data_IF_824310842924
#
_entry.id   IF_824310842924
#
_cell.length_a   1.000
_cell.length_b   1.000
_cell.length_c   1.000
_cell.angle_alpha   90.00
_cell.angle_beta   90.00
_cell.angle_gamma   90.00
#
_symmetry.space_group_name_H-M   'P 1'
#
loop_
_entity.id
_entity.type
_entity.pdbx_description
1 polymer ?
#
# COMPACT_ATOMS: atom_id res chain seq x y z
N UNK A 1 8.00 -32.53 3.89
CA UNK A 1 6.90 -31.43 3.99
C UNK A 1 6.90 -30.74 2.67
N UNK A 2 6.12 -30.69 1.96
CA UNK A 2 6.27 -29.87 0.97
C UNK A 2 5.89 -28.55 0.97
N UNK A 3 7.01 -28.25 0.47
CA UNK A 3 6.86 -26.75 0.50
C UNK A 3 5.61 -26.38 -0.17
N UNK A 4 4.89 -24.96 0.08
CA UNK A 4 4.05 -24.92 -0.85
C UNK A 4 4.44 -24.00 -1.82
N UNK A 5 3.73 -24.80 -2.82
CA UNK A 5 4.08 -23.61 -4.28
C UNK A 5 3.38 -22.60 -4.09
N UNK A 6 4.29 -21.59 -5.07
CA UNK A 6 3.38 -20.02 -4.82
C UNK A 6 2.49 -20.23 -6.15
N UNK A 7 1.56 -21.20 -6.03
CA UNK A 7 0.82 -21.47 -7.05
C UNK A 7 -0.63 -20.93 -7.27
N UNK A 8 -1.00 -20.15 -5.98
CA UNK A 8 -2.28 -19.15 -6.25
C UNK A 8 -1.80 -18.19 -6.70
N UNK A 9 -1.39 -17.40 -7.94
CA UNK A 9 -0.86 -16.66 -8.29
C UNK A 9 -1.92 -14.98 -7.74
N UNK A 10 -1.37 -14.33 -7.13
CA UNK A 10 -1.72 -13.35 -6.55
C UNK A 10 -2.86 -12.16 -7.18
N UNK A 11 -4.36 -12.52 -7.49
CA UNK A 11 -5.33 -11.84 -7.89
C UNK A 11 -5.23 -10.36 -7.41
N UNK A 12 -4.50 -9.71 -7.27
CA UNK A 12 -4.61 -8.10 -7.33
C UNK A 12 -5.63 -7.40 -8.18
N UNK A 13 -6.09 -6.57 -8.10
CA UNK A 13 -6.73 -5.49 -8.72
C UNK A 13 -6.25 -4.21 -9.01
N UNK A 14 -6.32 -3.80 -9.89
CA UNK A 14 -5.76 -1.97 -9.37
C UNK A 14 -6.77 -1.31 -8.98
N UNK A 15 -6.37 -0.73 -7.95
CA UNK A 15 -7.01 0.56 -7.27
C UNK A 15 -7.85 1.39 -8.02
N UNK A 16 -6.92 1.51 -9.12
CA UNK A 16 -8.18 2.71 -10.31
C UNK A 16 -8.88 1.75 -10.99
N UNK A 17 -8.31 1.00 -11.57
CA UNK A 17 -9.30 0.92 -12.58
C UNK A 17 -9.61 -0.67 -12.83
N UNK A 18 -9.41 -1.49 -11.20
CA UNK A 18 -10.40 -2.71 -10.41
C UNK A 18 -10.25 -3.70 -11.24
N UNK A 19 -9.49 -4.01 -12.35
CA UNK A 19 -8.94 -4.94 -13.81
C UNK A 19 -8.38 -5.84 -12.97
N UNK A 20 -8.36 -7.09 -13.11
CA UNK A 20 -7.43 -8.12 -12.64
C UNK A 20 -5.40 -7.80 -12.83
N UNK A 21 -4.81 -7.37 -12.01
CA UNK A 21 -2.89 -7.06 -12.72
C UNK A 21 -2.00 -8.56 -13.15
N UNK A 22 -1.62 -7.89 -14.01
CA UNK A 22 -0.22 -8.84 -14.62
C UNK A 22 0.89 -8.92 -14.01
N UNK A 23 1.21 -10.08 -13.91
CA UNK A 23 2.73 -10.03 -13.49
C UNK A 23 3.41 -9.11 -14.50
N UNK A 24 4.24 -8.28 -14.01
CA UNK A 24 5.56 -8.15 -14.82
C UNK A 24 6.63 -8.71 -14.63
N UNK A 25 6.86 -10.07 -15.47
CA UNK A 25 7.99 -11.30 -15.58
C UNK A 25 9.34 -10.34 -16.34
N UNK A 26 9.81 -9.51 -15.76
CA UNK A 26 11.24 -8.87 -16.28
C UNK A 26 12.11 -10.11 -15.75
N UNK A 27 12.32 -11.24 -16.49
CA UNK A 27 13.47 -11.74 -16.57
C UNK A 27 15.34 -11.47 -16.58
N UNK A 28 15.51 -10.06 -16.03
CA UNK A 28 16.94 -10.02 -16.19
C UNK A 28 18.00 -11.76 -15.56
N UNK A 29 18.46 -11.84 -16.47
CA UNK A 29 19.33 -13.17 -16.74
C UNK A 29 20.81 -12.34 -15.88
N UNK A 30 20.68 -11.66 -14.72
CA UNK A 30 21.57 -11.47 -14.24
C UNK A 30 21.69 -12.46 -12.50
N UNK A 31 22.63 -14.06 -12.39
CA UNK A 31 22.77 -14.67 -11.55
C UNK A 31 23.57 -14.05 -10.51
N UNK A 32 22.93 -13.04 -10.21
CA UNK A 32 23.22 -12.60 -8.41
C UNK A 32 22.21 -12.15 -7.51
N UNK A 33 21.46 -13.28 -6.93
CA UNK A 33 21.15 -13.28 -5.84
C UNK A 33 20.38 -12.30 -4.79
N UNK A 34 19.41 -11.44 -5.87
CA UNK A 34 18.27 -10.81 -5.38
C UNK A 34 16.97 -11.08 -5.41
N UNK A 35 16.23 -11.61 -4.57
CA UNK A 35 15.10 -12.02 -4.33
C UNK A 35 13.43 -11.32 -5.40
N UNK A 36 13.98 -11.65 -6.18
CA UNK A 36 12.91 -11.33 -7.53
C UNK A 36 11.66 -10.90 -6.74
N UNK A 37 11.43 -9.91 -6.59
CA UNK A 37 9.88 -9.40 -5.93
C UNK A 37 9.04 -9.54 -7.19
N UNK A 38 8.30 -10.27 -7.15
CA UNK A 38 6.93 -9.95 -7.79
C UNK A 38 6.04 -9.31 -7.85
N UNK A 39 6.84 -8.31 -9.40
CA UNK A 39 5.70 -6.77 -9.20
C UNK A 39 4.65 -7.11 -10.25
N UNK A 40 3.35 -6.72 -10.16
CA UNK A 40 2.23 -6.56 -10.87
C UNK A 40 1.78 -5.32 -11.38
N UNK A 41 1.72 -5.17 -12.62
CA UNK A 41 1.10 -3.97 -13.14
C UNK A 41 -0.50 -4.31 -13.84
N UNK A 42 -1.21 -3.00 -13.75
CA UNK A 42 -2.62 -2.34 -14.68
C UNK A 42 -2.22 -3.07 -15.97
N UNK A 43 -2.89 -4.09 -16.48
CA UNK A 43 -3.00 -4.00 -17.64
C UNK A 43 -3.66 -2.58 -19.05
N UNK A 44 -4.22 -1.67 -18.17
CA UNK A 44 -4.62 -0.90 -19.32
C UNK A 44 -3.35 -0.12 -19.53
N UNK A 45 -3.82 0.63 -20.85
CA UNK A 45 -3.33 1.30 -21.27
C UNK A 45 -3.03 2.68 -20.42
N UNK A 46 -1.48 3.65 -20.57
CA UNK A 46 -0.99 4.64 -19.61
C UNK A 46 -1.88 4.55 -18.00
N UNK A 47 -2.06 3.31 -17.25
CA UNK A 47 -2.48 3.09 -16.05
C UNK A 47 -0.89 2.98 -15.07
N UNK A 48 -0.09 3.74 -14.47
CA UNK A 48 1.03 3.93 -13.73
C UNK A 48 0.81 2.60 -12.19
N UNK A 49 -0.64 2.09 -12.22
CA UNK A 49 -0.52 1.48 -10.70
C UNK A 49 0.17 0.13 -10.95
N UNK A 50 1.16 0.20 -10.17
CA UNK A 50 1.79 -1.38 -9.76
C UNK A 50 1.47 -1.53 -8.37
N UNK A 51 1.97 -3.03 -8.18
CA UNK A 51 1.78 -3.78 -7.17
C UNK A 51 2.85 -4.54 -6.47
N UNK A 52 3.31 -4.65 -4.76
CA UNK A 52 4.58 -5.78 -4.72
C UNK A 52 4.51 -6.15 -3.17
N UNK A 53 4.54 -7.14 -3.01
CA UNK A 53 3.63 -8.05 -1.51
C UNK A 53 5.10 -6.77 -1.14
N UNK A 54 6.28 -6.48 -0.67
CA UNK A 54 6.50 -5.66 0.26
C UNK A 54 6.61 -4.29 -0.12
N UNK A 55 5.81 -3.73 -1.11
CA UNK A 55 6.00 -2.65 -0.76
C UNK A 55 4.60 -2.23 -0.99
N UNK A 56 3.16 -2.77 -1.39
CA UNK A 56 2.04 -2.55 -1.65
C UNK A 56 1.53 -2.20 -3.00
N UNK A 57 1.05 -0.77 -3.13
CA UNK A 57 -0.01 -0.17 -4.50
C UNK A 57 1.29 1.01 -4.11
N UNK A 58 1.55 1.18 -5.74
CA UNK A 58 2.40 2.38 -5.73
C UNK A 58 1.91 3.32 -7.39
N UNK A 59 2.82 4.01 -7.64
CA UNK A 59 2.53 4.97 -9.20
C UNK A 59 4.16 4.86 -9.34
N UNK A 60 4.28 4.02 -10.29
CA UNK A 60 5.44 4.32 -11.28
C UNK A 60 5.76 5.18 -12.22
N UNK A 61 6.74 6.22 -11.40
CA UNK A 61 7.34 7.31 -12.00
C UNK A 61 7.59 7.17 -13.68
N UNK A 62 6.90 7.86 -14.20
CA UNK A 62 7.40 7.91 -16.17
C UNK A 62 8.83 8.44 -16.10
N UNK A 63 9.32 8.67 -15.31
CA UNK A 63 11.04 8.44 -15.55
C UNK A 63 12.12 7.90 -15.11
N UNK A 64 11.11 6.05 -14.38
CA UNK A 64 11.89 5.13 -13.63
C UNK A 64 12.73 5.11 -12.46
N UNK A 65 13.12 6.57 -12.03
CA UNK A 65 13.37 6.93 -10.55
C UNK A 65 12.57 6.01 -9.44
N UNK A 66 12.51 5.28 -8.92
CA UNK A 66 12.06 4.62 -7.74
C UNK A 66 12.03 5.70 -6.64
N UNK A 67 12.13 6.63 -6.23
CA UNK A 67 12.63 7.40 -5.42
C UNK A 67 11.46 8.12 -4.91
N UNK A 68 10.59 8.37 -6.44
CA UNK A 68 9.35 9.47 -6.63
C UNK A 68 8.01 8.28 -6.51
N UNK A 69 7.99 7.40 -5.88
CA UNK A 69 7.14 6.75 -6.02
C UNK A 69 5.92 6.88 -5.50
N UNK A 70 4.86 7.01 -5.47
CA UNK A 70 3.87 7.59 -4.84
C UNK A 70 2.93 6.13 -3.92
N UNK A 71 2.66 5.68 -2.53
CA UNK A 71 2.26 4.45 -2.64
C UNK A 71 0.95 5.04 -1.75
N UNK A 72 -0.09 4.37 -2.85
CA UNK A 72 -1.54 4.54 -2.56
C UNK A 72 -2.11 3.53 -2.89
N UNK A 73 -2.88 2.76 -2.46
CA UNK A 73 -3.29 2.97 -1.17
C UNK A 73 -2.35 2.36 -0.06
N UNK A 74 -2.48 2.82 1.40
CA UNK A 74 -2.16 2.61 2.63
C UNK A 74 -2.91 1.66 3.26
N UNK A 75 -3.09 0.44 2.70
CA UNK A 75 -4.01 -0.49 3.55
C UNK A 75 -2.67 -1.49 3.92
N UNK A 76 -3.13 -1.67 5.20
CA UNK A 76 -2.24 -3.00 5.74
C UNK A 76 -3.13 -3.87 6.84
N UNK A 77 -2.41 -5.00 6.80
CA UNK A 77 -2.76 -5.65 7.80
C UNK A 77 -2.30 -5.11 9.28
N UNK A 78 -3.92 -6.07 10.05
CA UNK A 78 -3.35 -5.82 11.38
C UNK A 78 -2.40 -6.44 12.22
N UNK A 79 -2.43 -7.89 11.22
CA UNK A 79 -1.82 -9.16 12.08
C UNK A 79 0.18 -8.52 11.76
N UNK A 80 0.23 -8.38 10.88
CA UNK A 80 1.53 -8.55 10.42
C UNK A 80 2.16 -7.08 9.30
N UNK A 81 1.17 -6.51 9.42
CA UNK A 81 1.24 -5.22 9.13
C UNK A 81 1.71 -5.13 7.48
N UNK A 82 1.81 -5.95 6.69
CA UNK A 82 2.07 -6.42 5.41
C UNK A 82 1.06 -5.46 4.49
N UNK A 83 1.82 -4.87 3.11
CA UNK A 83 0.60 -4.22 2.76
C UNK A 83 -0.50 -5.18 1.95
N UNK A 84 -1.62 -4.91 2.21
CA UNK A 84 -2.83 -5.75 1.47
C UNK A 84 -3.06 -5.39 0.05
N UNK A 85 -3.13 -5.91 -0.68
CA UNK A 85 -4.12 -6.19 -1.98
C UNK A 85 -5.61 -6.08 -2.18
N UNK A 86 -5.85 -4.90 -3.14
CA UNK A 86 -7.48 -5.50 -3.44
C UNK A 86 -7.85 -6.27 -4.04
N UNK A 87 -8.40 -7.53 -3.59
CA UNK A 87 -9.17 -8.36 -4.22
C UNK A 87 -10.48 -8.29 -4.49
N UNK A 88 -11.17 -7.56 -4.34
CA UNK A 88 -12.68 -7.92 -4.65
C UNK A 88 -13.63 -6.31 -4.25
N UNK A 89 -13.99 -5.75 -5.42
CA UNK A 89 -14.94 -4.28 -5.54
C UNK A 89 -16.64 -4.76 -5.32
N UNK A 90 -17.35 -4.23 -4.97
CA UNK A 90 -19.13 -4.42 -5.16
C UNK A 90 -19.53 -2.91 -6.02
N UNK A 91 -19.72 -3.25 -7.45
CA UNK A 91 -19.76 -1.72 -8.24
C UNK A 91 -21.19 -1.31 -7.72
N UNK A 92 -22.11 -2.20 -6.99
CA UNK A 92 -23.72 -1.67 -6.74
C UNK A 92 -23.22 -0.99 -5.15
N UNK A 93 -22.60 -1.84 -4.58
CA UNK A 93 -22.14 -0.85 -2.87
C UNK A 93 -20.56 -0.17 -3.20
N UNK A 94 -20.95 1.14 -3.67
CA UNK A 94 -19.57 2.13 -4.43
C UNK A 94 -18.45 1.92 -3.50
N UNK A 95 -18.86 2.15 -2.00
CA UNK A 95 -17.66 1.92 -0.98
C UNK A 95 -17.11 0.88 -0.38
N UNK A 96 -17.63 -0.27 -0.76
CA UNK A 96 -17.30 -1.25 -0.39
C UNK A 96 -15.92 -1.91 -1.49
N UNK A 97 -14.99 -2.85 -0.27
CA UNK A 97 -13.82 -2.89 -0.96
C UNK A 97 -12.91 -4.19 0.00
N UNK A 98 -12.83 -5.46 -0.60
CA UNK A 98 -12.11 -6.21 -0.08
C UNK A 98 -10.63 -5.84 -0.15
N UNK A 99 -9.78 -5.89 0.95
CA UNK A 99 -8.57 -5.71 0.72
C UNK A 99 -7.92 -7.39 1.40
N UNK A 100 -6.93 -7.99 1.15
CA UNK A 100 -6.59 -9.58 1.33
C UNK A 100 -4.86 -9.12 1.54
N UNK A 101 -4.48 -10.08 2.58
CA UNK A 101 -3.01 -9.61 3.11
C UNK A 101 -2.41 -10.92 2.64
N UNK A 102 -1.59 -10.55 1.57
CA UNK A 102 -1.09 -11.89 0.70
C UNK A 102 0.21 -12.44 1.67
N UNK A 103 0.13 -12.38 2.70
CA UNK A 103 1.51 -13.06 3.66
C UNK A 103 0.07 -14.48 4.84
N UNK A 104 -0.76 -13.91 5.44
CA UNK A 104 -1.42 -14.36 6.37
C UNK A 104 -3.05 -15.07 5.84
N UNK A 105 -3.63 -13.87 4.87
CA UNK A 105 -5.05 -14.50 3.84
C UNK A 105 -5.73 -13.32 4.88
N UNK A 106 -5.29 -12.40 5.80
CA UNK A 106 -6.06 -11.95 6.48
C UNK A 106 -7.24 -10.40 5.81
N UNK A 107 -8.04 -10.24 6.28
CA UNK A 107 -9.40 -9.21 5.18
C UNK A 107 -9.46 -8.21 5.82
N UNK A 108 -9.92 -7.26 4.74
CA UNK A 108 -10.17 -6.00 5.51
C UNK A 108 -11.11 -5.26 4.53
N UNK A 109 -12.35 -4.74 4.91
CA UNK A 109 -13.29 -3.86 4.39
C UNK A 109 -13.04 -2.59 4.52
N UNK A 110 -13.29 -1.52 3.64
CA UNK A 110 -13.75 -0.21 4.11
C UNK A 110 -13.74 0.41 5.38
N UNK A 111 -14.47 -0.30 6.25
CA UNK A 111 -15.31 0.10 7.52
C UNK A 111 -14.32 -0.31 8.50
N UNK A 112 -12.92 -0.43 8.19
CA UNK A 112 -12.24 -0.88 9.32
C UNK A 112 -10.52 -0.32 9.14
N UNK A 113 -10.50 1.28 7.73
CA UNK A 113 -9.54 1.44 7.46
C UNK A 113 -9.57 2.83 7.15
N UNK A 114 -10.12 3.56 6.96
CA UNK A 114 -9.90 5.10 7.05
C UNK A 114 -9.63 6.02 8.48
N UNK A 115 -8.87 5.64 9.38
CA UNK A 115 -7.78 6.55 10.15
C UNK A 115 -6.72 6.91 9.04
N UNK A 116 -7.22 7.94 8.26
CA UNK A 116 -6.61 9.20 7.23
C UNK A 116 -5.94 9.53 8.67
N UNK A 117 -4.07 10.36 8.61
CA UNK A 117 -3.75 10.68 9.67
C UNK A 117 -4.34 11.81 10.05
N UNK A 118 -4.99 11.72 11.11
CA UNK A 118 -5.48 12.83 12.40
C UNK A 118 -4.08 13.88 12.23
N UNK A 119 -4.25 14.86 12.03
CA UNK A 119 -3.13 15.82 11.84
C UNK A 119 -2.82 15.90 13.56
N UNK A 120 -1.41 15.96 13.55
CA UNK A 120 -0.91 16.44 14.52
C UNK A 120 -1.17 16.96 15.46
N UNK A 121 -1.92 17.40 15.99
CA UNK A 121 -2.41 18.61 17.37
C UNK A 121 -1.46 19.23 17.43
N UNK A 122 -1.65 20.49 16.59
CA UNK A 122 -0.13 21.63 17.55
C UNK A 122 -0.68 21.87 18.74
N UNK A 123 0.37 21.22 19.30
CA UNK A 123 0.48 21.86 21.09
C UNK A 123 0.06 23.20 21.32
N UNK A 124 -0.77 23.65 21.95
CA UNK A 124 -1.52 24.58 22.31
C UNK A 124 -0.41 25.42 23.45
N UNK A 125 0.05 26.66 22.60
CA UNK A 125 1.01 27.74 23.52
C UNK A 125 -0.36 28.28 24.67
N UNK A 126 0.33 27.49 25.93
CA UNK A 126 -0.39 27.76 27.03
C UNK A 126 0.90 28.69 27.99
N UNK A 127 0.65 30.29 28.01
CA UNK A 127 1.53 30.64 29.01
C UNK A 127 1.42 31.83 29.15
N UNK A 128 0.73 32.24 29.67
CA UNK A 128 0.04 33.71 29.93
C UNK A 128 0.65 34.28 31.02
N UNK A 129 0.81 35.55 30.69
CA UNK A 129 1.21 37.05 32.00
C UNK A 129 1.94 36.40 33.58
N UNK A 130 2.90 37.70 33.54
CA UNK A 130 2.87 39.26 33.95
C UNK A 130 3.77 39.21 35.13
N UNK A 131 3.92 40.73 35.08
CA UNK A 131 4.21 41.08 36.57
C UNK A 131 5.89 40.44 37.55
N UNK A 132 6.44 41.12 37.47
CA UNK A 132 7.25 42.12 38.87
C UNK A 132 7.74 41.11 39.92
N UNK A 133 8.99 41.30 40.71
CA UNK A 133 9.92 42.59 40.37
C UNK A 133 11.54 42.37 41.35
N UNK A 134 12.27 43.56 41.30
CA UNK A 134 13.46 43.39 41.70
C UNK A 134 14.13 42.72 42.74
N UNK A 135 15.15 42.92 42.32
CA UNK A 135 16.83 42.77 42.88
C UNK A 135 17.22 43.95 43.92
N UNK A 136 17.69 43.45 44.91
CA UNK A 136 19.51 43.55 44.91
C UNK A 136 20.35 42.96 45.13
#
# INVERSE_FOLDING_TARGET
MPANQPSEALRALCYEHHVEMRLKQNFSNDEQNTRKTAMFACPEASCLVHYSISGGYFLASQNGHRNDLEVIPAVRCLDDGTPMYLAEIDLDKRDYRLWICPQCGGRRTHEQGLVGVASRGNQDVSGQREAESQTP
#
